data_IF_103114573846
#
_entry.id   IF_103114573846
#
_cell.length_a   1.000
_cell.length_b   1.000
_cell.length_c   1.000
_cell.angle_alpha   90.00
_cell.angle_beta   90.00
_cell.angle_gamma   90.00
#
_symmetry.space_group_name_H-M   'P 1'
#
loop_
_entity.id
_entity.type
_entity.pdbx_description
1 polymer ?
#
# COMPACT_ATOMS: atom_id res chain seq x y z
N UNK A 1 19.33 -29.78 -14.49
CA UNK A 1 20.91 -29.99 -13.15
C UNK A 1 22.10 -30.08 -13.92
N UNK A 2 22.49 -28.64 -12.61
CA UNK A 2 23.55 -28.29 -12.90
C UNK A 2 23.82 -27.12 -11.21
N UNK A 3 24.41 -27.82 -10.47
CA UNK A 3 24.97 -27.27 -8.95
C UNK A 3 26.23 -26.72 -8.82
N UNK A 4 26.28 -25.43 -9.09
CA UNK A 4 27.78 -24.59 -8.90
C UNK A 4 27.48 -23.56 -7.94
N UNK A 5 28.44 -23.90 -6.81
CA UNK A 5 28.65 -22.06 -6.20
C UNK A 5 28.05 -22.24 -4.56
N UNK A 6 28.88 -22.90 -3.96
CA UNK A 6 28.43 -22.48 -2.29
C UNK A 6 29.70 -21.70 -2.04
N UNK A 7 29.78 -20.73 -1.74
CA UNK A 7 31.10 -19.79 -1.41
C UNK A 7 30.73 -19.12 0.07
N UNK A 8 30.98 -19.18 1.45
CA UNK A 8 30.71 -18.67 2.65
C UNK A 8 30.78 -17.12 2.26
N UNK A 9 29.98 -16.44 1.54
CA UNK A 9 29.93 -14.99 1.74
C UNK A 9 29.33 -14.56 0.49
N UNK A 10 28.19 -15.11 -0.11
CA UNK A 10 27.64 -15.07 -0.96
C UNK A 10 26.02 -14.45 -0.43
N UNK A 11 26.11 -12.96 0.59
CA UNK A 11 25.14 -12.33 0.29
C UNK A 11 24.58 -12.27 -0.67
N UNK A 12 23.20 -13.13 -0.67
CA UNK A 12 22.59 -12.12 -1.71
C UNK A 12 21.81 -11.58 -1.36
N UNK A 13 22.11 -10.42 -2.04
CA UNK A 13 21.59 -8.76 -1.80
C UNK A 13 20.19 -9.27 -2.81
N UNK A 14 18.98 -9.71 -2.05
CA UNK A 14 18.03 -9.52 -2.38
C UNK A 14 18.02 -8.03 -2.18
N UNK A 15 17.40 -7.73 -3.69
CA UNK A 15 16.94 -6.34 -4.11
C UNK A 15 15.97 -6.20 -3.37
N UNK A 16 16.07 -5.89 -1.99
CA UNK A 16 14.85 -5.17 -1.46
C UNK A 16 13.89 -4.23 -2.35
N UNK A 17 14.70 -3.56 -2.78
CA UNK A 17 14.51 -2.04 -3.49
C UNK A 17 13.08 -2.59 -4.54
N UNK A 18 13.51 -4.15 -5.17
CA UNK A 18 12.32 -4.07 -6.14
C UNK A 18 11.06 -5.08 -5.44
N UNK A 19 11.19 -5.67 -4.60
CA UNK A 19 10.61 -6.23 -3.63
C UNK A 19 9.48 -5.61 -3.28
N UNK A 20 10.01 -4.37 -2.88
CA UNK A 20 8.81 -3.17 -2.39
C UNK A 20 8.58 -2.25 -3.28
N UNK A 21 9.10 -2.10 -4.65
CA UNK A 21 8.55 -1.88 -5.65
C UNK A 21 7.21 -2.49 -6.17
N UNK A 22 7.27 -3.90 -6.60
CA UNK A 22 6.31 -4.63 -6.79
C UNK A 22 5.44 -4.62 -6.48
N UNK A 23 5.62 -4.36 -4.85
CA UNK A 23 4.76 -4.41 -3.66
C UNK A 23 3.46 -3.02 -3.97
N UNK A 24 4.54 -2.09 -3.64
CA UNK A 24 3.88 -0.41 -4.36
C UNK A 24 2.95 -0.69 -5.31
N UNK A 25 3.33 -1.27 -6.62
CA UNK A 25 2.74 -1.24 -7.22
C UNK A 25 1.55 -2.47 -7.21
N UNK A 26 1.36 -3.09 -6.58
CA UNK A 26 0.20 -4.08 -6.70
C UNK A 26 -0.92 -3.60 -6.19
N UNK A 27 -0.12 -2.45 -4.78
CA UNK A 27 -1.31 -1.67 -3.72
C UNK A 27 -1.50 -0.79 -4.56
N UNK A 28 -0.84 -0.19 -5.37
CA UNK A 28 -1.46 0.64 -6.01
C UNK A 28 -2.84 0.47 -6.81
N UNK A 29 -2.72 -0.92 -7.83
CA UNK A 29 -3.13 -1.50 -8.84
C UNK A 29 -4.80 -1.96 -8.01
N UNK A 30 -4.55 -2.08 -6.73
CA UNK A 30 -5.70 -3.20 -6.07
C UNK A 30 -6.40 -1.36 -5.25
N UNK A 31 -5.65 -0.78 -5.11
CA UNK A 31 -6.11 0.69 -4.23
C UNK A 31 -7.10 1.21 -5.48
N UNK A 32 -6.81 1.52 -6.82
CA UNK A 32 -7.48 2.18 -8.14
C UNK A 32 -8.50 0.96 -8.27
N UNK A 33 -8.58 -0.04 -7.90
CA UNK A 33 -10.01 -0.70 -8.32
C UNK A 33 -10.91 -0.48 -7.58
N UNK A 34 -10.45 -0.35 -5.90
CA UNK A 34 -11.50 -0.42 -4.78
C UNK A 34 -11.64 1.84 -4.60
N UNK A 35 -10.67 2.24 -4.61
CA UNK A 35 -11.24 3.79 -5.13
C UNK A 35 -12.77 3.99 -5.63
N UNK A 36 -13.19 3.79 -6.34
CA UNK A 36 -14.61 3.98 -7.02
C UNK A 36 -15.71 3.41 -6.27
N UNK A 37 -15.47 1.88 -5.70
CA UNK A 37 -16.43 1.58 -4.79
C UNK A 37 -16.54 2.69 -3.40
N UNK A 38 -15.18 2.68 -2.67
CA UNK A 38 -15.52 3.76 -1.94
C UNK A 38 -15.73 5.27 -2.28
N UNK A 39 -15.63 5.81 -3.20
CA UNK A 39 -16.37 7.10 -3.82
C UNK A 39 -17.87 6.80 -3.59
N UNK A 40 -18.18 5.69 -4.29
CA UNK A 40 -19.81 6.01 -4.25
C UNK A 40 -20.57 5.03 -2.58
N UNK A 41 -19.70 4.88 -1.68
CA UNK A 41 -20.30 4.36 -0.38
C UNK A 41 -19.77 5.69 0.19
N UNK A 42 -18.87 6.09 0.36
CA UNK A 42 -18.65 7.33 1.32
C UNK A 42 -19.04 8.95 0.85
N UNK A 43 -19.63 9.22 -0.76
CA UNK A 43 -19.59 9.74 -1.31
C UNK A 43 -18.88 10.80 -1.78
N UNK A 44 -17.41 10.92 -1.76
CA UNK A 44 -16.71 11.43 -1.60
C UNK A 44 -15.87 11.28 -2.69
N UNK A 45 -14.36 12.51 -2.96
CA UNK A 45 -13.48 12.22 -3.96
C UNK A 45 -12.35 11.76 -3.31
N UNK A 46 -12.06 10.69 -3.64
CA UNK A 46 -10.98 9.85 -2.82
C UNK A 46 -9.70 10.30 -4.33
N UNK A 47 -8.52 10.43 -3.82
CA UNK A 47 -7.04 10.58 -4.52
C UNK A 47 -6.24 9.97 -4.38
N UNK A 48 -5.64 8.98 -4.55
CA UNK A 48 -4.05 8.15 -4.18
C UNK A 48 -3.76 9.13 -4.42
N UNK A 49 -2.79 9.03 -2.88
CA UNK A 49 -1.61 9.73 -3.10
C UNK A 49 -0.83 8.98 -1.77
N UNK A 50 0.77 9.40 -1.84
CA UNK A 50 2.03 8.87 -1.01
C UNK A 50 1.99 9.62 0.02
N UNK A 51 1.98 9.19 1.60
CA UNK A 51 2.65 10.45 2.44
C UNK A 51 4.21 9.47 3.21
N UNK A 52 4.93 9.76 2.46
CA UNK A 52 6.65 8.98 2.58
C UNK A 52 6.21 7.27 2.34
N UNK A 53 6.48 6.54 2.92
CA UNK A 53 6.35 4.89 2.31
C UNK A 53 4.77 4.50 2.36
N UNK A 54 3.77 5.17 2.98
CA UNK A 54 2.49 4.73 2.91
C UNK A 54 1.72 5.45 1.74
N UNK A 55 0.91 4.30 1.25
CA UNK A 55 -0.03 4.64 0.76
C UNK A 55 -1.53 5.02 1.39
N UNK A 56 -2.22 6.50 1.27
CA UNK A 56 -3.09 7.01 1.45
C UNK A 56 -3.88 7.81 -0.03
N UNK A 57 -5.53 7.55 0.87
CA UNK A 57 -6.36 7.79 0.04
C UNK A 57 -7.07 9.54 0.54
N UNK A 58 -6.77 10.12 0.15
CA UNK A 58 -7.21 11.97 -0.27
C UNK A 58 -8.35 12.26 -0.25
N UNK A 59 -9.31 12.79 0.56
CA UNK A 59 -10.62 13.19 0.33
C UNK A 59 -10.78 15.05 0.27
N UNK A 60 -10.65 15.70 -0.61
CA UNK A 60 -10.25 17.53 -0.07
C UNK A 60 -9.12 17.91 0.47
N UNK A 61 -7.95 17.46 -0.14
CA UNK A 61 -7.01 18.01 0.80
C UNK A 61 -6.55 17.37 1.95
N UNK A 62 -7.28 16.50 2.23
CA UNK A 62 -6.96 15.78 3.68
C UNK A 62 -6.96 14.19 3.36
N UNK A 63 -6.04 13.31 4.33
CA UNK A 63 -6.01 12.30 4.37
C UNK A 63 -7.22 11.19 5.02
N UNK A 64 -7.98 10.92 4.07
CA UNK A 64 -8.95 10.32 4.56
C UNK A 64 -8.91 8.76 5.10
N UNK A 65 -8.03 8.01 4.11
CA UNK A 65 -8.19 6.80 4.79
C UNK A 65 -6.10 6.48 4.34
N UNK A 66 -5.88 5.90 4.81
CA UNK A 66 -4.40 4.89 5.34
C UNK A 66 -4.65 3.72 4.96
N UNK A 67 -3.68 3.33 4.55
CA UNK A 67 -3.42 2.19 3.60
C UNK A 67 -2.63 1.61 3.67
N UNK A 68 -2.62 0.51 4.72
CA UNK A 68 -1.20 -0.33 5.54
C UNK A 68 -1.54 -1.63 4.71
N UNK A 69 -0.70 -2.41 5.48
CA UNK A 69 -0.30 -3.69 5.33
C UNK A 69 -0.58 -4.49 6.89
N UNK A 70 -1.33 -5.29 6.66
CA UNK A 70 -1.09 -6.16 8.19
C UNK A 70 -0.14 -7.14 7.95
N UNK A 71 0.30 -8.30 8.98
CA UNK A 71 1.35 -8.94 9.40
C UNK A 71 0.66 -10.44 8.01
N UNK A 72 -0.38 -10.32 7.69
CA UNK A 72 -0.64 -11.73 6.93
C UNK A 72 -0.35 -10.97 5.48
N UNK A 73 -0.14 -9.86 5.24
CA UNK A 73 -0.35 -9.50 3.92
C UNK A 73 -1.33 -8.95 3.43
N UNK A 74 -2.35 -8.32 4.11
CA UNK A 74 -3.75 -8.39 3.41
C UNK A 74 -3.73 -6.70 3.74
N UNK A 75 -4.17 -5.93 2.42
CA UNK A 75 -4.46 -4.13 2.55
C UNK A 75 -5.77 -4.02 3.28
N UNK A 76 -5.10 -3.41 4.28
CA UNK A 76 -6.22 -2.64 5.32
C UNK A 76 -6.14 -0.92 5.37
N UNK A 77 -7.66 -0.18 5.30
CA UNK A 77 -7.76 1.20 5.03
C UNK A 77 -7.98 1.46 6.48
N UNK A 78 -7.51 2.13 6.84
CA UNK A 78 -7.99 3.36 8.30
C UNK A 78 -8.86 4.46 8.11
N UNK A 79 -9.75 4.39 7.87
CA UNK A 79 -10.38 5.78 8.14
C UNK A 79 -10.04 6.54 9.41
N UNK A 80 -9.25 7.86 8.84
CA UNK A 80 -8.43 8.92 9.68
C UNK A 80 -9.75 9.89 10.30
N UNK A 81 -11.05 9.67 10.00
CA UNK A 81 -12.13 10.87 10.30
C UNK A 81 -11.67 11.40 11.84
N UNK A 82 -11.58 12.50 12.64
CA UNK A 82 -11.76 12.39 13.90
C UNK A 82 -13.23 11.78 13.43
N UNK A 83 -13.52 10.82 14.50
CA UNK A 83 -14.78 10.52 15.22
C UNK A 83 -15.46 11.25 15.64
N UNK A 84 -16.56 12.49 15.01
CA UNK A 84 -16.92 13.30 16.20
C UNK A 84 -18.11 12.07 16.36
N UNK A 85 -17.62 11.81 17.86
CA UNK A 85 -18.60 11.04 18.70
C UNK A 85 -19.53 12.23 19.05
N UNK A 86 -20.48 11.91 18.18
CA UNK A 86 -21.64 12.90 18.74
C UNK A 86 -22.22 12.40 20.35
#
# INVERSE_FOLDING_TARGET
MRAIGTEPGDFVEFDLDSIEADRHQKIHDLLQEVIPSLQDEFNCQLSLATDGLELVLMDNNSIRFRATFNFKGRLVLTDQRPTKLL
#
